data_IF_178523522822
#
_entry.id   IF_178523522822
#
_cell.length_a   1.000
_cell.length_b   1.000
_cell.length_c   1.000
_cell.angle_alpha   90.00
_cell.angle_beta   90.00
_cell.angle_gamma   90.00
#
_symmetry.space_group_name_H-M   'P 1'
#
loop_
_entity.id
_entity.type
_entity.pdbx_description
1 polymer ?
#
# COMPACT_ATOMS: atom_id res chain seq x y z
N UNK A 1 -12.14 -43.21 -20.14
CA UNK A 1 -11.77 -42.78 -18.76
C UNK A 1 -11.74 -41.24 -18.69
N UNK A 2 -12.79 -41.43 -17.49
CA UNK A 2 -13.03 -40.29 -16.43
C UNK A 2 -11.84 -38.85 -16.87
N UNK A 3 -11.82 -38.10 -17.30
CA UNK A 3 -10.73 -37.53 -16.73
C UNK A 3 -10.95 -36.89 -15.09
N UNK A 4 -10.26 -37.33 -14.41
CA UNK A 4 -10.69 -36.61 -13.15
C UNK A 4 -10.72 -35.27 -12.63
N UNK A 5 -11.36 -34.86 -12.71
CA UNK A 5 -11.80 -33.25 -12.00
C UNK A 5 -10.68 -33.23 -10.61
N UNK A 6 -9.49 -32.86 -11.16
CA UNK A 6 -8.86 -32.51 -9.55
C UNK A 6 -9.96 -31.27 -9.09
N UNK A 7 -10.06 -31.69 -7.76
CA UNK A 7 -10.80 -30.48 -6.60
C UNK A 7 -10.19 -29.47 -6.82
N UNK A 8 -10.08 -28.44 -7.41
CA UNK A 8 -9.96 -27.43 -7.20
C UNK A 8 -10.05 -26.30 -6.17
N UNK A 9 -9.36 -25.67 -5.43
CA UNK A 9 -9.62 -24.20 -4.36
C UNK A 9 -9.20 -22.95 -5.03
N UNK A 10 -9.56 -21.71 -4.55
CA UNK A 10 -9.27 -20.78 -5.09
C UNK A 10 -7.49 -20.28 -4.42
N UNK A 11 -6.78 -20.12 -5.65
CA UNK A 11 -5.33 -20.09 -4.99
C UNK A 11 -4.47 -20.96 -4.92
N UNK A 12 -5.18 -22.70 -5.68
CA UNK A 12 -4.30 -23.47 -5.69
C UNK A 12 -3.29 -23.52 -6.93
N UNK A 13 -2.62 -24.27 -7.24
CA UNK A 13 -1.42 -24.44 -8.32
C UNK A 13 -1.27 -25.25 -8.76
N UNK A 14 -1.28 -25.11 -10.01
CA UNK A 14 -1.19 -25.88 -11.33
C UNK A 14 0.01 -26.38 -12.07
N UNK A 15 0.89 -26.71 -12.16
CA UNK A 15 1.98 -26.75 -13.75
C UNK A 15 1.53 -26.64 -14.49
N UNK A 16 2.25 -26.00 -15.22
CA UNK A 16 1.48 -25.35 -16.67
C UNK A 16 2.22 -26.67 -17.79
N UNK A 17 1.17 -27.22 -18.37
CA UNK A 17 1.40 -28.28 -19.38
C UNK A 17 1.80 -27.64 -20.69
N UNK A 18 3.54 -28.59 -21.05
CA UNK A 18 3.47 -27.94 -22.63
C UNK A 18 4.10 -26.01 -22.61
N UNK A 19 4.68 -25.72 -21.29
CA UNK A 19 5.06 -24.61 -21.76
C UNK A 19 6.79 -23.94 -21.95
N UNK A 20 7.02 -23.28 -22.79
CA UNK A 20 8.37 -23.31 -23.26
C UNK A 20 8.63 -21.29 -23.76
N UNK A 21 9.89 -21.48 -23.55
CA UNK A 21 10.49 -19.86 -23.58
C UNK A 21 10.88 -20.11 -25.38
N UNK A 22 10.94 -19.24 -26.49
CA UNK A 22 10.93 -19.37 -27.67
C UNK A 22 12.35 -18.65 -27.78
N UNK A 23 12.93 -18.70 -29.14
CA UNK A 23 13.92 -18.07 -29.60
C UNK A 23 14.09 -16.14 -29.60
N UNK A 24 12.97 -15.63 -29.17
CA UNK A 24 12.75 -14.24 -28.77
C UNK A 24 12.87 -14.28 -27.62
N UNK A 25 12.58 -14.91 -26.32
CA UNK A 25 12.39 -15.02 -25.33
C UNK A 25 10.85 -14.93 -24.85
N UNK A 26 10.44 -15.58 -25.50
CA UNK A 26 8.87 -15.30 -25.39
C UNK A 26 8.51 -16.55 -24.74
N UNK A 27 7.64 -16.04 -23.41
CA UNK A 27 7.06 -17.29 -22.78
C UNK A 27 5.61 -17.79 -23.38
N UNK A 28 5.61 -18.99 -24.81
CA UNK A 28 4.53 -19.70 -24.88
C UNK A 28 3.54 -20.40 -24.27
N UNK A 29 2.51 -19.85 -24.07
CA UNK A 29 1.02 -20.98 -23.56
C UNK A 29 0.16 -21.35 -24.30
N UNK A 30 0.25 -22.73 -23.95
CA UNK A 30 -0.93 -23.27 -24.79
C UNK A 30 -2.39 -22.95 -23.98
N UNK A 31 -3.33 -22.27 -24.26
CA UNK A 31 -4.52 -22.58 -23.91
C UNK A 31 -4.90 -23.35 -23.93
N UNK A 32 -5.09 -24.48 -24.52
CA UNK A 32 -5.94 -25.36 -24.31
C UNK A 32 -5.43 -26.72 -23.53
N UNK A 33 -4.07 -26.30 -23.23
CA UNK A 33 -3.26 -27.42 -22.20
C UNK A 33 -3.86 -26.88 -20.66
N UNK A 34 -3.73 -25.07 -20.32
CA UNK A 34 -4.55 -24.11 -19.27
C UNK A 34 -5.83 -24.51 -19.17
N UNK A 35 -6.53 -24.41 -19.92
CA UNK A 35 -8.17 -24.98 -19.87
C UNK A 35 -8.46 -26.05 -19.10
N UNK A 36 -8.21 -27.31 -19.78
CA UNK A 36 -8.01 -28.50 -19.11
C UNK A 36 -7.61 -28.66 -17.68
N UNK A 37 -6.99 -27.96 -16.91
CA UNK A 37 -6.52 -27.98 -15.84
C UNK A 37 -7.17 -27.06 -14.51
N UNK A 38 -8.59 -26.90 -14.80
CA UNK A 38 -9.55 -26.64 -14.44
C UNK A 38 -11.27 -25.72 -14.78
N UNK A 39 -12.47 -25.82 -14.36
CA UNK A 39 -13.28 -24.73 -15.12
C UNK A 39 -12.99 -23.79 -15.12
N UNK A 40 -12.57 -22.88 -14.13
CA UNK A 40 -12.63 -21.56 -14.12
C UNK A 40 -11.69 -20.84 -15.09
N UNK A 41 -10.33 -22.00 -15.23
CA UNK A 41 -9.13 -21.87 -16.19
C UNK A 41 -10.00 -22.04 -17.37
N UNK A 42 -10.71 -22.86 -17.67
CA UNK A 42 -11.66 -23.57 -19.24
C UNK A 42 -12.69 -22.25 -19.84
N UNK A 43 -12.82 -21.60 -18.56
CA UNK A 43 -13.58 -20.68 -18.34
C UNK A 43 -13.24 -19.01 -18.92
N UNK A 44 -11.51 -18.68 -18.81
CA UNK A 44 -11.05 -18.04 -18.84
C UNK A 44 -10.21 -18.25 -20.28
N UNK A 45 -10.11 -18.95 -20.48
CA UNK A 45 -8.82 -19.37 -21.49
C UNK A 45 -9.92 -19.35 -23.46
N UNK A 46 -11.46 -19.23 -22.54
CA UNK A 46 -12.51 -19.71 -24.00
C UNK A 46 -12.74 -18.35 -24.36
N UNK A 47 -12.30 -17.35 -23.76
CA UNK A 47 -12.79 -15.52 -24.35
C UNK A 47 -11.65 -15.04 -24.60
N UNK A 48 -11.79 -13.73 -24.91
CA UNK A 48 -10.39 -12.71 -25.35
C UNK A 48 -10.02 -12.49 -23.70
N UNK A 49 -8.32 -12.90 -24.12
CA UNK A 49 -7.43 -12.15 -22.46
C UNK A 49 -6.78 -11.48 -22.62
N UNK A 50 -6.65 -10.50 -21.15
CA UNK A 50 -5.61 -9.82 -21.22
C UNK A 50 -4.01 -10.03 -20.32
N UNK A 51 -3.32 -9.92 -21.05
CA UNK A 51 -1.90 -10.10 -20.30
C UNK A 51 -1.55 -9.15 -19.80
N UNK A 52 -0.45 -9.32 -18.43
CA UNK A 52 0.55 -7.86 -18.07
C UNK A 52 1.38 -8.37 -16.99
N UNK A 53 2.40 -8.05 -16.63
CA UNK A 53 3.22 -8.04 -15.48
C UNK A 53 2.78 -7.69 -13.93
N UNK A 54 2.76 -8.09 -12.82
CA UNK A 54 2.66 -7.44 -11.50
C UNK A 54 3.53 -6.42 -11.24
N UNK A 55 3.53 -5.19 -10.77
CA UNK A 55 4.68 -4.39 -9.97
C UNK A 55 5.25 -5.08 -9.12
N UNK A 56 4.20 -5.53 -7.79
CA UNK A 56 4.46 -6.28 -6.56
C UNK A 56 5.35 -7.84 -6.80
N UNK A 57 5.57 -8.31 -7.49
CA UNK A 57 5.94 -10.24 -7.49
C UNK A 57 6.20 -10.13 -9.20
N UNK A 58 7.44 -11.54 -9.16
CA UNK A 58 7.63 -11.49 -10.18
C UNK A 58 6.57 -12.34 -10.80
N UNK A 59 5.40 -12.11 -11.32
CA UNK A 59 4.25 -12.59 -11.77
C UNK A 59 3.68 -12.23 -13.27
N UNK A 60 3.30 -12.59 -14.06
CA UNK A 60 2.34 -12.28 -15.42
C UNK A 60 0.99 -12.41 -15.02
N UNK A 61 -0.09 -11.90 -14.86
CA UNK A 61 -1.33 -11.75 -14.90
C UNK A 61 -2.36 -12.03 -15.85
N UNK A 62 -3.16 -13.13 -15.94
CA UNK A 62 -4.24 -13.14 -17.37
C UNK A 62 -5.53 -12.65 -16.71
N UNK A 63 -6.15 -11.70 -17.29
CA UNK A 63 -6.93 -11.39 -16.82
C UNK A 63 -8.47 -11.73 -17.88
N UNK A 64 -9.23 -12.03 -17.76
CA UNK A 64 -10.60 -12.18 -18.84
C UNK A 64 -10.78 -10.53 -19.19
N UNK A 65 -11.42 -10.76 -20.35
CA UNK A 65 -11.44 -9.25 -21.48
C UNK A 65 -12.30 -8.36 -20.46
N UNK A 66 -13.36 -8.74 -19.81
CA UNK A 66 -14.17 -7.66 -19.01
C UNK A 66 -12.97 -7.03 -17.78
N UNK A 67 -12.52 -8.20 -17.03
CA UNK A 67 -11.82 -7.40 -16.05
C UNK A 67 -10.44 -6.92 -16.19
N UNK A 68 -9.84 -7.32 -17.88
CA UNK A 68 -8.83 -6.66 -18.41
C UNK A 68 -9.28 -4.77 -18.51
N UNK A 69 -10.04 -4.75 -19.45
CA UNK A 69 -10.71 -4.00 -20.00
C UNK A 69 -10.93 -2.34 -18.77
N UNK A 70 -11.55 -2.90 -17.55
CA UNK A 70 -12.00 -2.05 -16.35
C UNK A 70 -10.29 -1.97 -15.44
N UNK A 71 -9.08 -3.14 -15.71
CA UNK A 71 -8.35 -2.95 -15.10
C UNK A 71 -7.33 -1.84 -15.96
N UNK A 72 -7.36 -1.79 -16.97
CA UNK A 72 -6.82 -0.71 -18.17
C UNK A 72 -7.64 0.54 -17.92
N UNK A 73 -8.56 1.06 -17.68
CA UNK A 73 -9.07 2.47 -17.68
C UNK A 73 -8.85 2.95 -15.91
N UNK A 74 -8.46 1.79 -14.96
CA UNK A 74 -8.07 2.24 -14.20
C UNK A 74 -6.42 2.48 -13.83
N UNK A 75 -6.14 2.06 -14.63
CA UNK A 75 -4.24 2.30 -14.98
C UNK A 75 -4.12 3.16 -15.63
N UNK A 76 -4.65 4.19 -16.84
CA UNK A 76 -4.86 4.83 -17.81
C UNK A 76 -5.04 5.67 -16.69
N UNK A 77 -6.26 6.08 -15.74
CA UNK A 77 -6.52 6.77 -14.64
C UNK A 77 -5.32 7.62 -13.39
N UNK A 78 -4.08 6.60 -13.53
CA UNK A 78 -3.50 6.70 -12.06
C UNK A 78 -2.76 8.14 -12.23
N UNK A 79 -2.62 8.91 -11.13
CA UNK A 79 -1.84 9.83 -10.97
C UNK A 79 -0.60 9.80 -11.65
N UNK A 80 -0.14 10.62 -12.74
CA UNK A 80 1.38 10.55 -13.41
C UNK A 80 2.34 11.63 -13.25
N UNK A 81 1.59 12.19 -12.06
CA UNK A 81 2.75 13.06 -11.47
C UNK A 81 3.34 12.69 -10.25
N UNK A 82 3.02 11.34 -9.42
CA UNK A 82 3.68 10.66 -8.73
C UNK A 82 4.54 9.72 -9.52
N UNK A 83 6.28 9.25 -8.74
CA UNK A 83 6.77 8.22 -9.13
C UNK A 83 6.07 7.12 -9.29
N UNK A 84 5.59 6.40 -8.16
CA UNK A 84 4.58 5.23 -7.86
C UNK A 84 3.36 5.26 -8.86
N UNK A 85 2.64 6.48 -9.36
CA UNK A 85 1.74 5.77 -10.46
C UNK A 85 2.60 5.82 -11.72
N UNK A 86 3.58 6.75 -11.99
CA UNK A 86 4.73 6.23 -13.16
C UNK A 86 5.10 4.75 -13.42
N UNK A 87 5.47 4.48 -12.53
CA UNK A 87 6.02 3.00 -12.01
C UNK A 87 4.45 2.10 -12.08
N UNK A 88 3.78 1.66 -11.40
CA UNK A 88 2.72 0.78 -12.04
C UNK A 88 2.43 1.00 -13.62
N UNK A 89 2.44 1.99 -13.98
CA UNK A 89 1.63 2.10 -15.15
C UNK A 89 2.98 1.82 -16.76
N UNK A 90 4.19 2.23 -15.87
CA UNK A 90 5.73 1.13 -17.03
C UNK A 90 5.16 -0.08 -16.48
N UNK A 91 4.93 -0.50 -15.44
CA UNK A 91 5.05 -1.84 -15.80
C UNK A 91 3.88 -2.45 -15.84
N UNK A 92 2.73 -2.48 -15.80
CA UNK A 92 1.31 -2.58 -15.94
C UNK A 92 1.00 -2.37 -17.22
N UNK A 93 0.65 -1.32 -17.60
CA UNK A 93 0.04 -0.55 -18.96
C UNK A 93 1.23 -0.87 -20.12
N UNK A 94 2.49 -0.62 -19.53
CA UNK A 94 3.86 -0.98 -20.75
C UNK A 94 3.49 -2.06 -21.20
N UNK A 95 3.46 -3.16 -20.32
CA UNK A 95 3.62 -4.72 -20.68
C UNK A 95 1.93 -4.93 -21.38
N UNK A 96 0.99 -4.83 -21.19
CA UNK A 96 -0.24 -4.79 -21.34
C UNK A 96 -0.77 -5.47 -23.11
N UNK A 97 -1.25 -6.54 -22.74
CA UNK A 97 -1.23 -7.18 -24.13
C UNK A 97 -2.83 -7.96 -24.63
N UNK A 98 -3.34 -7.49 -25.48
CA UNK A 98 -4.55 -8.50 -25.51
C UNK A 98 -3.96 -9.30 -26.83
N UNK A 99 -4.97 -10.63 -26.20
CA UNK A 99 -4.84 -11.79 -26.95
C UNK A 99 -6.40 -12.21 -27.30
N UNK A 100 -6.59 -12.40 -28.48
CA UNK A 100 -7.94 -13.18 -29.11
C UNK A 100 -7.68 -14.37 -28.74
N UNK A 101 -8.87 -15.40 -29.61
CA UNK A 101 -8.80 -16.82 -28.77
C UNK A 101 -7.91 -17.88 -29.69
N UNK A 102 -7.06 -17.24 -29.99
CA UNK A 102 -5.87 -17.73 -30.66
C UNK A 102 -5.30 -18.80 -29.54
N UNK A 103 -4.97 -20.11 -30.27
CA UNK A 103 -4.61 -21.29 -29.34
C UNK A 103 -3.49 -20.81 -28.34
N UNK A 104 -2.11 -19.89 -29.10
CA UNK A 104 -1.08 -20.03 -27.99
C UNK A 104 -1.30 -18.11 -27.65
N UNK A 105 -0.71 -18.17 -26.10
CA UNK A 105 -0.44 -16.96 -25.59
C UNK A 105 1.27 -16.94 -25.54
N UNK A 106 1.58 -15.70 -26.03
CA UNK A 106 2.82 -15.60 -26.43
C UNK A 106 3.25 -14.33 -25.40
N UNK A 107 3.82 -14.73 -24.49
CA UNK A 107 4.23 -13.32 -23.40
C UNK A 107 5.33 -12.83 -24.26
N UNK A 108 5.26 -12.10 -23.88
CA UNK A 108 6.24 -10.82 -24.38
C UNK A 108 7.85 -10.79 -23.43
N UNK A 109 8.69 -11.04 -24.03
CA UNK A 109 10.38 -11.17 -23.05
C UNK A 109 10.13 -9.93 -22.14
N UNK A 110 10.22 -9.03 -21.98
CA UNK A 110 9.87 -8.28 -20.74
C UNK A 110 9.53 -8.67 -19.27
N UNK A 111 8.36 -9.91 -19.63
CA UNK A 111 7.74 -10.08 -18.92
C UNK A 111 7.56 -11.36 -18.49
N UNK A 112 8.18 -12.04 -19.29
CA UNK A 112 8.68 -13.54 -19.55
C UNK A 112 10.19 -13.61 -18.93
N UNK A 113 11.14 -12.41 -18.60
CA UNK A 113 12.01 -12.20 -17.92
C UNK A 113 12.11 -12.08 -16.89
N UNK A 114 10.89 -11.67 -16.06
CA UNK A 114 10.49 -11.38 -14.85
C UNK A 114 9.71 -12.60 -13.91
N UNK A 115 9.57 -13.35 -14.85
CA UNK A 115 9.17 -15.13 -14.56
C UNK A 115 10.12 -16.14 -14.66
N UNK A 116 10.92 -15.78 -15.47
CA UNK A 116 11.79 -17.24 -15.89
C UNK A 116 12.23 -17.94 -14.50
N UNK A 117 12.34 -19.36 -14.63
CA UNK A 117 12.61 -20.22 -13.51
C UNK A 117 14.51 -19.74 -13.28
N UNK A 118 15.14 -19.54 -12.16
CA UNK A 118 16.68 -19.54 -11.82
C UNK A 118 16.82 -20.69 -12.23
N UNK A 119 16.63 -21.93 -12.38
CA UNK A 119 16.73 -23.50 -12.36
C UNK A 119 16.81 -23.63 -14.13
N UNK A 120 17.51 -24.64 -14.55
CA UNK A 120 17.65 -25.07 -15.64
C UNK A 120 15.97 -26.20 -15.97
N UNK A 121 15.32 -26.08 -14.53
CA UNK A 121 14.22 -26.96 -15.42
C UNK A 121 12.65 -25.84 -15.50
N UNK A 122 12.57 -25.55 -16.95
CA UNK A 122 11.59 -24.59 -17.85
C UNK A 122 10.69 -24.91 -16.99
N UNK A 123 9.85 -25.38 -15.33
CA UNK A 123 8.48 -25.22 -15.08
C UNK A 123 8.03 -24.46 -14.38
N UNK A 124 6.75 -23.64 -15.17
CA UNK A 124 5.87 -22.84 -14.95
C UNK A 124 4.63 -23.53 -14.70
N UNK A 125 3.79 -22.22 -13.92
CA UNK A 125 2.61 -23.08 -12.79
C UNK A 125 2.07 -21.83 -12.93
N UNK A 126 0.83 -22.05 -12.71
CA UNK A 126 -0.80 -20.78 -12.50
C UNK A 126 -1.41 -21.21 -11.67
N UNK A 127 -1.63 -19.64 -11.03
CA UNK A 127 -2.73 -19.95 -9.75
C UNK A 127 -3.69 -19.63 -10.16
N UNK A 128 -5.06 -19.83 -9.93
CA UNK A 128 -5.68 -19.45 -9.80
C UNK A 128 -7.43 -19.03 -9.15
N UNK A 129 -7.29 -17.69 -9.36
CA UNK A 129 -8.45 -17.41 -8.24
C UNK A 129 -9.67 -16.97 -9.02
N UNK A 130 -9.90 -16.65 -10.27
CA UNK A 130 -11.42 -17.16 -10.24
C UNK A 130 -11.64 -17.31 -11.98
N UNK A 131 -12.56 -16.99 -12.33
CA UNK A 131 -12.89 -17.43 -13.98
C UNK A 131 -12.47 -16.59 -14.67
N UNK A 132 -11.90 -15.24 -13.96
CA UNK A 132 -11.92 -13.65 -14.63
C UNK A 132 -10.58 -13.59 -14.22
N UNK A 133 -9.66 -13.97 -13.46
CA UNK A 133 -8.36 -13.90 -13.01
C UNK A 133 -7.19 -15.21 -12.81
N UNK A 134 -6.28 -15.37 -13.61
CA UNK A 134 -4.94 -16.21 -12.79
C UNK A 134 -3.69 -15.82 -12.84
N UNK A 135 -2.74 -16.30 -12.53
CA UNK A 135 -1.33 -15.96 -12.50
C UNK A 135 -0.40 -17.13 -12.74
N UNK A 136 0.48 -16.60 -13.70
CA UNK A 136 1.89 -17.31 -14.26
C UNK A 136 2.96 -16.90 -13.86
N UNK A 137 3.47 -18.33 -13.04
CA UNK A 137 4.85 -18.15 -12.18
C UNK A 137 5.61 -19.24 -12.89
N UNK A 138 6.95 -18.41 -12.56
CA UNK A 138 7.88 -19.92 -12.35
C UNK A 138 7.67 -20.98 -11.08
N UNK A 139 7.65 -22.41 -10.81
CA UNK A 139 7.54 -22.90 -10.02
C UNK A 139 8.55 -22.95 -8.94
N UNK A 140 9.95 -22.78 -9.29
CA UNK A 140 10.79 -22.31 -7.86
C UNK A 140 10.11 -21.27 -7.28
N UNK A 141 10.21 -19.89 -7.53
CA UNK A 141 9.41 -18.74 -7.05
C UNK A 141 8.43 -19.13 -6.38
N UNK A 142 7.27 -19.61 -6.99
CA UNK A 142 6.41 -19.85 -5.78
C UNK A 142 6.39 -21.32 -4.57
N UNK A 143 7.40 -21.87 -4.89
CA UNK A 143 8.47 -22.83 -3.87
C UNK A 143 8.80 -21.72 -2.94
N UNK A 144 9.59 -20.40 -3.35
CA UNK A 144 10.45 -19.78 -2.13
C UNK A 144 9.24 -18.39 -1.66
N UNK A 145 8.12 -18.64 -2.37
CA UNK A 145 7.50 -17.72 -1.76
C UNK A 145 6.27 -18.69 -0.47
N UNK A 146 6.16 -20.16 -0.79
CA UNK A 146 5.66 -20.83 0.12
C UNK A 146 5.82 -21.24 1.33
N UNK A 147 7.89 -21.26 1.12
CA UNK A 147 8.87 -21.83 1.91
C UNK A 147 8.76 -20.53 2.82
N UNK A 148 8.68 -19.19 2.51
CA UNK A 148 8.61 -17.83 3.18
C UNK A 148 7.96 -18.33 4.98
N UNK A 149 8.55 -17.86 6.03
CA UNK A 149 7.31 -17.43 6.63
C UNK A 149 6.72 -16.52 6.13
N UNK A 150 5.02 -16.53 6.86
CA UNK A 150 3.97 -14.90 6.55
C UNK A 150 5.08 -13.89 7.18
N UNK A 151 4.95 -12.64 6.12
CA UNK A 151 5.32 -11.80 6.42
C UNK A 151 5.56 -11.05 8.01
N UNK A 152 6.57 -11.71 9.21
CA UNK A 152 6.72 -10.77 10.40
C UNK A 152 5.73 -9.68 9.93
N UNK A 153 5.03 -9.01 11.15
CA UNK A 153 4.86 -7.81 11.29
C UNK A 153 6.04 -7.09 11.94
N UNK A 154 5.83 -5.75 11.36
CA UNK A 154 7.10 -5.35 11.36
C UNK A 154 6.91 -4.12 12.92
N UNK A 155 8.08 -3.70 13.32
CA UNK A 155 7.86 -2.84 14.46
C UNK A 155 6.91 -2.13 14.79
N UNK A 156 6.65 -1.22 13.74
CA UNK A 156 5.61 -0.15 13.93
C UNK A 156 4.18 -0.45 13.53
N UNK A 157 3.96 -2.01 13.00
CA UNK A 157 2.52 -2.52 12.88
C UNK A 157 2.40 -2.96 14.57
N UNK A 158 3.11 -3.89 14.93
CA UNK A 158 3.30 -4.79 16.43
C UNK A 158 2.96 -3.45 17.40
N UNK A 159 3.48 -2.44 17.51
CA UNK A 159 3.71 -1.10 18.01
C UNK A 159 2.08 -0.59 18.14
N UNK A 160 1.44 -0.44 16.75
CA UNK A 160 0.07 0.05 16.63
C UNK A 160 -0.93 -0.86 16.79
N UNK A 161 -1.00 -2.37 16.92
CA UNK A 161 -1.30 -3.82 18.05
C UNK A 161 -2.07 -3.88 18.92
N UNK A 162 -0.50 -2.56 19.97
CA UNK A 162 -0.34 -3.14 21.22
C UNK A 162 0.86 -4.49 21.52
N UNK A 163 0.97 -5.25 20.85
CA UNK A 163 2.25 -5.95 20.55
C UNK A 163 3.66 -5.91 20.94
N UNK A 164 3.63 -4.67 20.29
CA UNK A 164 4.93 -3.87 20.20
C UNK A 164 5.25 -2.43 21.15
N UNK A 165 6.76 -2.39 21.16
CA UNK A 165 7.21 -1.18 22.01
C UNK A 165 8.17 -0.16 20.53
N UNK A 166 8.06 1.05 21.06
CA UNK A 166 8.76 1.82 20.47
C UNK A 166 10.42 1.36 20.71
N UNK A 167 11.23 2.56 20.22
CA UNK A 167 12.81 2.10 20.07
C UNK A 167 13.47 2.36 21.79
N UNK A 168 12.47 3.16 22.50
CA UNK A 168 12.88 3.27 23.63
C UNK A 168 12.06 2.40 25.10
N UNK A 169 11.31 1.85 24.22
CA UNK A 169 10.53 0.75 25.67
C UNK A 169 9.77 1.23 25.71
N UNK A 170 8.68 2.29 25.29
CA UNK A 170 7.64 2.72 25.42
C UNK A 170 6.03 2.11 24.59
N UNK A 171 5.11 1.75 24.86
CA UNK A 171 4.37 1.17 24.31
C UNK A 171 3.13 2.25 23.68
N UNK A 172 2.27 2.04 23.15
CA UNK A 172 1.46 2.87 22.30
C UNK A 172 0.46 3.93 23.41
N UNK A 173 0.12 2.88 24.83
CA UNK A 173 -0.77 3.25 25.46
C UNK A 173 0.09 3.99 26.48
N UNK A 174 1.20 3.78 26.51
CA UNK A 174 2.33 4.92 27.42
C UNK A 174 2.52 6.22 27.19
N UNK A 175 2.83 6.26 26.03
CA UNK A 175 2.50 7.73 25.32
C UNK A 175 1.24 8.60 25.03
N UNK A 176 0.36 7.66 24.86
CA UNK A 176 -1.01 8.11 25.11
C UNK A 176 -0.79 8.94 26.74
N UNK A 177 -1.10 8.36 27.30
CA UNK A 177 -0.98 8.63 28.77
C UNK A 177 -0.02 9.87 29.75
N UNK A 178 1.11 10.09 28.93
CA UNK A 178 1.81 11.45 29.28
C UNK A 178 0.90 12.41 28.95
N UNK A 179 1.41 13.64 29.66
CA UNK A 179 1.10 14.58 29.82
C UNK A 179 1.70 15.75 28.95
N UNK A 180 0.94 16.95 28.88
CA UNK A 180 1.42 17.65 27.79
C UNK A 180 2.60 18.34 27.87
N UNK A 181 3.15 18.06 29.35
CA UNK A 181 4.51 19.02 29.69
C UNK A 181 5.51 18.20 29.05
N UNK A 182 5.44 16.62 29.34
CA UNK A 182 6.35 15.78 28.56
C UNK A 182 6.18 15.79 26.60
N UNK A 183 4.80 15.66 26.66
CA UNK A 183 4.75 15.49 24.59
C UNK A 183 5.46 17.23 24.37
N UNK A 184 5.63 18.10 24.96
CA UNK A 184 6.08 19.41 24.45
C UNK A 184 7.50 19.38 24.05
N UNK A 185 8.35 18.44 25.51
CA UNK A 185 9.43 18.42 25.55
C UNK A 185 10.40 16.86 25.04
N UNK A 186 9.65 15.95 24.62
CA UNK A 186 10.11 14.99 24.41
C UNK A 186 9.93 14.39 22.47
N UNK A 187 10.86 14.12 21.56
CA UNK A 187 10.67 14.62 20.53
C UNK A 187 10.50 13.26 19.86
N UNK A 188 10.97 11.92 20.16
CA UNK A 188 11.41 10.57 19.52
C UNK A 188 9.68 10.09 18.82
N UNK A 189 8.80 10.44 20.26
CA UNK A 189 7.68 9.58 19.62
C UNK A 189 7.02 9.87 18.86
N UNK A 190 6.76 11.11 18.34
CA UNK A 190 6.10 11.54 17.14
C UNK A 190 5.84 10.88 15.87
N UNK A 191 7.11 10.43 15.68
CA UNK A 191 7.71 9.24 14.20
C UNK A 191 6.36 8.17 14.06
N UNK A 192 6.46 7.32 15.80
CA UNK A 192 5.97 5.93 15.96
C UNK A 192 4.30 6.54 15.82
N UNK A 193 4.28 7.97 16.68
CA UNK A 193 2.48 8.01 16.33
C UNK A 193 2.01 8.60 14.75
N UNK A 194 2.75 9.06 14.36
CA UNK A 194 2.77 9.69 12.81
C UNK A 194 3.44 9.13 11.73
N UNK A 195 4.12 7.68 11.81
CA UNK A 195 4.76 7.12 10.53
C UNK A 195 4.76 8.26 9.16
N UNK A 196 5.77 8.38 8.39
CA UNK A 196 5.91 8.40 7.37
C UNK A 196 6.89 7.58 6.20
N UNK A 197 6.82 7.96 5.34
CA UNK A 197 8.04 7.11 4.29
C UNK A 197 9.27 7.42 4.26
N UNK A 198 9.11 9.29 3.91
CA UNK A 198 10.66 9.34 4.45
C UNK A 198 11.73 9.51 6.01
N UNK A 199 12.76 8.76 5.72
CA UNK A 199 13.49 8.94 6.54
C UNK A 199 13.95 9.69 7.55
N UNK A 200 13.93 9.55 8.74
CA UNK A 200 14.32 10.70 9.80
C UNK A 200 15.73 11.10 9.61
N UNK A 201 15.85 12.34 9.73
CA UNK A 201 17.52 12.98 9.59
C UNK A 201 17.92 13.18 10.90
N UNK A 202 17.00 12.56 11.79
CA UNK A 202 17.56 12.76 13.43
C UNK A 202 17.77 11.42 14.33
N UNK A 203 17.29 10.35 13.31
CA UNK A 203 17.06 8.89 14.10
C UNK A 203 17.02 8.11 13.26
N UNK A 204 17.81 7.38 12.87
CA UNK A 204 18.24 6.11 12.34
C UNK A 204 17.67 4.82 13.09
N UNK A 205 17.12 4.60 14.09
CA UNK A 205 16.42 3.81 14.96
C UNK A 205 14.72 3.94 14.99
N UNK A 206 14.17 4.86 14.41
CA UNK A 206 13.16 4.72 14.13
C UNK A 206 12.25 4.72 12.58
N UNK A 207 11.61 3.22 12.54
CA UNK A 207 10.88 3.03 11.54
C UNK A 207 10.08 3.93 10.67
N UNK A 208 10.43 3.42 9.22
CA UNK A 208 9.96 4.50 8.17
C UNK A 208 8.43 3.60 7.78
N UNK A 209 7.30 4.34 7.54
CA UNK A 209 6.25 3.24 6.94
C UNK A 209 6.44 3.19 5.66
N UNK A 210 6.65 1.56 5.83
CA UNK A 210 7.01 0.56 4.51
C UNK A 210 5.64 0.16 3.44
N UNK A 211 5.80 -0.10 2.64
CA UNK A 211 4.40 -0.04 1.23
C UNK A 211 3.62 -1.28 1.87
N UNK A 212 3.92 -2.74 2.71
CA UNK A 212 3.81 -3.31 3.50
C UNK A 212 2.61 -2.85 4.92
N UNK A 213 3.44 -1.56 5.65
CA UNK A 213 2.88 -1.34 6.43
C UNK A 213 1.69 -0.39 5.74
N UNK A 214 1.52 0.34 4.97
CA UNK A 214 0.48 1.27 4.27
C UNK A 214 -0.66 -0.24 3.88
N UNK A 215 -0.40 -0.98 3.16
CA UNK A 215 -1.22 -2.24 3.42
C UNK A 215 -1.96 -2.63 4.52
N UNK A 216 -1.32 -2.55 5.63
CA UNK A 216 -2.06 -3.21 6.41
C UNK A 216 -2.62 -1.84 7.08
N UNK A 217 -2.72 -0.53 7.40
CA UNK A 217 -3.55 0.55 7.40
C UNK A 217 -4.28 0.50 6.20
N UNK A 218 -4.29 0.03 5.13
CA UNK A 218 -5.54 -0.06 3.90
C UNK A 218 -6.49 -0.77 4.56
N UNK A 219 -5.92 -2.11 4.70
CA UNK A 219 -6.54 -3.52 4.86
C UNK A 219 -7.47 -3.44 6.74
N UNK A 220 -6.79 -3.00 7.53
CA UNK A 220 -7.03 -3.04 8.79
C UNK A 220 -7.99 -1.80 9.71
N UNK A 221 -9.34 -1.76 9.57
CA UNK A 221 -9.68 -0.52 10.53
C UNK A 221 -9.11 -0.23 11.88
N UNK A 222 -8.51 -1.15 12.56
CA UNK A 222 -8.47 -1.53 14.05
C UNK A 222 -6.88 -0.65 14.16
N UNK A 223 -6.13 -0.65 13.37
CA UNK A 223 -4.94 0.04 12.84
C UNK A 223 -4.93 1.99 12.95
N UNK A 224 -6.30 2.23 11.93
CA UNK A 224 -6.95 3.10 11.67
C UNK A 224 -7.52 3.96 12.87
N UNK A 225 -8.16 3.16 13.82
CA UNK A 225 -8.28 3.36 14.93
C UNK A 225 -7.71 3.51 15.76
N UNK A 226 -7.05 3.02 15.97
CA UNK A 226 -5.34 3.34 17.25
C UNK A 226 -4.82 4.82 16.75
N UNK A 227 -4.56 4.91 15.28
CA UNK A 227 -4.16 5.91 14.91
C UNK A 227 -5.15 7.25 15.11
N UNK A 228 -6.01 7.31 14.87
CA UNK A 228 -6.88 8.12 15.41
C UNK A 228 -6.81 8.41 16.66
N UNK A 229 -6.56 7.60 17.83
CA UNK A 229 -6.54 7.73 19.26
C UNK A 229 -5.01 8.49 19.47
N UNK A 230 -4.47 8.49 18.64
CA UNK A 230 -2.98 9.15 18.75
C UNK A 230 -3.40 10.51 18.03
N UNK A 231 -3.91 11.20 17.09
CA UNK A 231 -4.30 11.82 16.70
C UNK A 231 -5.61 12.89 17.95
N UNK A 232 -6.41 12.44 18.07
CA UNK A 232 -7.02 12.96 19.60
C UNK A 232 -6.10 13.10 20.66
N UNK A 233 -5.38 12.51 21.17
CA UNK A 233 -4.55 13.06 22.05
C UNK A 233 -3.79 14.15 21.56
N UNK A 234 -3.08 14.26 20.69
CA UNK A 234 -2.28 15.63 19.39
C UNK A 234 -3.03 16.52 19.57
N UNK A 235 -4.23 16.12 19.19
CA UNK A 235 -5.33 17.53 19.10
C UNK A 235 -5.93 18.12 20.06
N UNK A 236 -5.59 17.29 21.76
CA UNK A 236 -5.68 17.55 22.83
C UNK A 236 -4.75 18.23 23.15
N UNK A 237 -3.62 18.09 23.27
CA UNK A 237 -2.50 18.81 23.71
C UNK A 237 -2.36 19.95 22.52
N UNK A 238 -3.06 20.42 21.19
CA UNK A 238 -2.90 21.28 20.74
C UNK A 238 -4.51 22.17 21.14
N UNK A 239 -5.04 21.76 21.70
CA UNK A 239 -6.47 22.20 22.43
C UNK A 239 -7.25 22.32 20.84
N UNK A 240 -7.25 21.32 20.87
CA UNK A 240 -8.63 20.89 19.47
C UNK A 240 -9.01 19.73 19.76
N UNK A 241 -10.38 19.49 19.03
CA UNK A 241 -10.95 17.98 19.24
C UNK A 241 -12.01 17.93 17.85
N UNK A 242 -12.02 16.32 17.61
CA UNK A 242 -12.61 15.97 16.98
C UNK A 242 -14.16 16.20 17.39
N UNK A 243 -15.25 16.30 15.92
CA UNK A 243 -16.48 16.21 16.52
C UNK A 243 -17.13 16.01 14.88
N UNK A 244 -18.46 15.80 14.72
CA UNK A 244 -18.90 14.89 13.48
C UNK A 244 -18.89 16.61 12.65
N UNK A 245 -18.29 17.97 13.25
CA UNK A 245 -18.58 18.98 12.18
C UNK A 245 -16.79 19.28 11.43
N UNK A 246 -16.12 17.80 12.19
CA UNK A 246 -14.33 18.17 11.65
C UNK A 246 -13.65 18.30 13.20
N UNK A 247 -12.66 19.02 13.07
CA UNK A 247 -11.58 19.32 13.57
C UNK A 247 -11.77 20.99 14.26
N UNK A 248 -12.30 20.98 15.38
CA UNK A 248 -12.86 22.35 16.41
C UNK A 248 -11.72 22.77 17.42
N UNK A 249 -11.28 23.82 17.40
CA UNK A 249 -10.80 24.43 18.61
C UNK A 249 -11.75 24.11 20.26
N UNK A 250 -10.83 23.99 21.51
CA UNK A 250 -11.67 22.99 22.85
C UNK A 250 -12.09 24.94 23.15
N UNK A 251 -12.50 25.50 24.00
CA UNK A 251 -12.79 26.20 25.03
C UNK A 251 -11.39 27.20 25.57
N UNK A 252 -10.88 28.47 25.40
CA UNK A 252 -9.91 28.73 25.90
C UNK A 252 -8.88 28.06 25.14
N UNK A 253 -8.92 27.98 23.86
CA UNK A 253 -7.86 28.09 22.74
C UNK A 253 -7.10 29.51 22.81
N UNK A 254 -6.06 29.74 23.33
CA UNK A 254 -4.94 30.88 22.78
C UNK A 254 -3.85 30.93 22.88
N UNK A 255 -3.38 31.71 22.05
CA UNK A 255 -1.93 31.53 21.93
C UNK A 255 -0.74 32.00 23.16
N UNK A 256 -1.32 32.70 24.14
CA UNK A 256 -0.81 32.08 25.13
C UNK A 256 -0.36 30.66 25.89
N UNK A 257 -1.41 30.07 25.68
CA UNK A 257 -1.11 28.70 26.35
C UNK A 257 -0.88 27.12 24.92
N UNK A 258 -1.11 27.78 24.06
CA UNK A 258 -0.55 26.57 23.00
C UNK A 258 0.25 27.33 22.16
N UNK A 259 1.87 26.26 22.23
CA UNK A 259 2.82 27.16 22.06
C UNK A 259 2.85 26.97 20.04
N UNK A 260 1.92 26.20 19.58
CA UNK A 260 1.62 26.17 18.22
C UNK A 260 1.23 27.33 17.34
N UNK A 261 0.66 28.27 18.19
CA UNK A 261 -0.10 29.09 17.62
C UNK A 261 0.68 30.36 16.96
N UNK A 262 2.14 30.10 18.10
CA UNK A 262 3.03 30.69 18.18
C UNK A 262 4.04 30.90 17.00
N UNK A 263 4.79 31.80 16.25
CA UNK A 263 5.70 31.82 15.27
C UNK A 263 7.05 30.73 15.93
N UNK A 264 7.26 29.95 14.62
CA UNK A 264 7.97 29.30 14.66
C UNK A 264 8.52 28.21 15.61
N UNK A 265 8.00 27.23 15.92
CA UNK A 265 7.91 25.96 16.81
C UNK A 265 8.30 24.92 16.20
N UNK A 266 8.47 23.97 16.80
CA UNK A 266 8.67 22.46 16.52
C UNK A 266 7.41 21.65 16.09
N UNK A 267 6.28 22.35 16.80
CA UNK A 267 4.91 21.66 16.87
C UNK A 267 4.53 21.78 15.45
N UNK A 268 5.23 22.87 14.44
CA UNK A 268 4.77 23.03 13.17
C UNK A 268 4.92 21.46 12.09
N UNK A 269 6.25 21.56 12.46
CA UNK A 269 6.82 20.20 12.11
C UNK A 269 6.17 19.43 12.16
N UNK A 270 5.96 18.69 13.57
CA UNK A 270 5.01 17.88 14.09
C UNK A 270 3.56 18.09 13.26
N UNK A 271 2.74 19.13 13.16
CA UNK A 271 1.07 19.11 12.66
C UNK A 271 1.88 18.61 11.22
N UNK A 272 2.83 19.27 10.33
CA UNK A 272 2.96 18.54 8.87
C UNK A 272 3.22 17.01 9.30
N UNK A 273 3.71 16.73 9.56
CA UNK A 273 3.51 14.79 9.91
C UNK A 273 2.36 14.47 10.17
N UNK A 274 1.93 14.92 10.93
CA UNK A 274 0.38 14.66 10.98
C UNK A 274 -0.19 14.48 10.14
N UNK A 275 -0.66 15.84 9.50
CA UNK A 275 -1.18 15.57 8.22
C UNK A 275 -0.77 14.85 6.98
N UNK A 276 0.57 14.38 6.80
CA UNK A 276 0.99 13.33 6.35
C UNK A 276 1.10 12.12 6.31
N UNK A 277 1.22 11.94 7.46
CA UNK A 277 0.78 10.28 7.78
C UNK A 277 -0.16 10.03 8.28
N UNK A 278 -1.58 10.50 8.12
CA UNK A 278 -2.94 10.26 8.09
C UNK A 278 -3.41 10.09 6.50
N UNK A 279 -2.05 10.84 5.33
CA UNK A 279 -2.83 10.64 3.95
C UNK A 279 -2.03 9.68 3.49
N UNK A 280 -1.15 9.28 4.19
CA UNK A 280 -0.19 7.50 3.45
C UNK A 280 -1.04 6.43 4.41
N UNK A 281 -1.55 6.61 5.61
CA UNK A 281 -1.92 5.39 6.46
C UNK A 281 -3.97 5.28 5.84
N UNK A 282 -3.95 5.66 5.28
CA UNK A 282 -5.38 5.55 3.78
C UNK A 282 -6.54 6.60 5.00
N UNK A 283 -6.26 7.57 5.30
CA UNK A 283 -7.16 8.27 5.82
C UNK A 283 -7.64 10.00 5.15
N UNK A 284 -7.19 10.08 3.94
CA UNK A 284 -7.02 11.35 3.70
C UNK A 284 -8.42 12.31 3.37
N UNK A 285 -9.66 11.90 4.40
CA UNK A 285 -10.59 12.64 5.21
C UNK A 285 -10.35 13.37 6.29
N UNK A 286 -10.09 12.64 7.09
CA UNK A 286 -9.32 13.42 8.33
C UNK A 286 -7.88 13.70 8.20
N UNK A 287 -7.35 13.47 7.07
CA UNK A 287 -6.06 14.19 7.12
C UNK A 287 -6.70 16.02 6.70
N UNK A 288 -7.74 15.89 5.41
CA UNK A 288 -8.12 16.99 5.19
C UNK A 288 -9.10 18.28 6.18
N UNK A 289 -9.63 17.53 7.42
CA UNK A 289 -10.03 18.24 7.92
C UNK A 289 -9.06 19.11 9.23
N UNK A 290 -8.20 17.99 9.41
CA UNK A 290 -6.54 18.43 10.20
C UNK A 290 -5.92 19.62 9.75
N UNK A 291 -5.96 19.40 8.04
CA UNK A 291 -5.27 20.73 7.26
C UNK A 291 -6.11 21.91 7.91
N UNK A 292 -7.37 21.60 7.46
CA UNK A 292 -8.29 22.96 7.07
C UNK A 292 -8.08 23.52 8.06
N UNK A 293 -8.37 22.94 9.39
CA UNK A 293 -8.16 23.27 11.23
C UNK A 293 -7.45 23.99 11.15
N UNK A 294 -6.06 23.48 11.37
CA UNK A 294 -4.61 23.65 11.63
C UNK A 294 -4.22 25.49 10.97
N UNK A 295 -4.98 25.31 9.35
CA UNK A 295 -4.35 26.62 8.28
C UNK A 295 -5.69 27.61 8.96
N UNK A 296 -6.94 27.15 9.36
CA UNK A 296 -7.71 28.30 9.67
C UNK A 296 -7.04 29.17 11.00
N UNK A 297 -7.02 28.12 12.05
CA UNK A 297 -6.92 28.86 13.11
C UNK A 297 -5.52 29.80 13.28
N UNK A 298 -4.51 28.41 12.27
CA UNK A 298 -2.74 29.16 12.35
C UNK A 298 -2.84 30.97 12.01
N UNK A 299 -3.68 31.10 11.10
CA UNK A 299 -4.47 32.24 10.58
C UNK A 299 -4.80 33.19 10.98
N UNK A 300 -6.39 32.92 11.75
CA UNK A 300 -7.21 33.63 12.36
C UNK A 300 -6.67 34.01 14.11
N UNK A 301 -6.23 32.87 14.36
CA UNK A 301 -5.86 33.19 15.96
C UNK A 301 -4.46 32.97 16.17
N UNK A 302 -3.75 32.58 15.54
CA UNK A 302 -1.89 32.49 15.84
C UNK A 302 -1.47 33.09 14.88
N UNK A 303 0.07 33.49 14.94
CA UNK A 303 0.86 34.09 14.51
C UNK A 303 1.78 33.06 13.24
N UNK A 304 1.14 31.99 12.65
CA UNK A 304 1.34 31.18 12.03
C UNK A 304 2.36 31.58 10.68
N UNK A 305 3.11 31.48 10.11
CA UNK A 305 4.08 31.64 9.13
C UNK A 305 3.78 31.49 7.70
N UNK A 306 3.23 32.37 6.89
CA UNK A 306 2.85 31.81 5.23
C UNK A 306 3.50 30.52 4.87
N UNK A 307 4.92 30.60 5.32
CA UNK A 307 5.65 29.56 4.84
C UNK A 307 5.64 28.32 5.80
N UNK A 308 4.99 28.23 6.66
CA UNK A 308 4.42 27.24 7.66
C UNK A 308 3.14 26.63 6.98
N UNK A 309 2.45 27.95 6.77
CA UNK A 309 0.83 27.47 5.88
C UNK A 309 1.49 26.87 4.67
N UNK A 310 2.11 27.20 4.17
CA UNK A 310 2.78 26.52 2.77
C UNK A 310 2.93 25.27 3.42
N UNK A 311 3.74 24.53 3.78
CA UNK A 311 3.70 23.40 4.25
C UNK A 311 2.74 22.78 4.67
N UNK A 312 1.56 23.28 5.31
CA UNK A 312 0.55 22.31 5.41
C UNK A 312 0.07 21.96 4.31
N UNK A 313 -0.28 23.03 3.72
CA UNK A 313 -1.09 22.80 2.13
C UNK A 313 -0.45 21.50 1.42
N UNK A 314 0.70 21.57 1.08
CA UNK A 314 1.36 20.76 0.85
C UNK A 314 1.54 19.65 1.42
N UNK A 315 1.56 19.50 2.64
CA UNK A 315 1.43 18.29 3.38
C UNK A 315 0.87 16.41 3.00
N UNK A 316 -0.25 16.87 1.78
CA UNK A 316 -0.85 15.74 1.81
C UNK A 316 -0.66 14.98 0.13
N UNK A 317 0.67 15.49 -0.32
CA UNK A 317 0.73 15.76 -1.46
C UNK A 317 0.63 16.72 -2.43
#
# INVERSE_FOLDING_TARGET
MAKRIMSWQIGCVYPIPDAYIDDEGQLVLKRQSIGELSPELMTLMSGEVLVTALPECPAAVIYGQDRGERLREQLEALPNMEPEGRWIQRVMLGNLHFFDESNDLRISEPVTARISPKTDLSDFCIVVFDCSRAEVWSCDQILEMVGKPEPEDSALIKFFRGDGRDHVGRTFEDILAFDDFWLEHTHDYIQWLFPIPETSNFNHQVPVLTSEDRACFRTEKTLRLQHQKALDRMLAFYGLERTEQGVVPMPGLNMKSYIWLKPAGHNHLRITRIIRSLQYCYQPEVAMEVQSAVIALGKSLGQVSEKTIGYWRTARG
#
